data_IF_026883945158
#
_entry.id   IF_026883945158
#
_cell.length_a   1.000
_cell.length_b   1.000
_cell.length_c   1.000
_cell.angle_alpha   90.00
_cell.angle_beta   90.00
_cell.angle_gamma   90.00
#
_symmetry.space_group_name_H-M   'P 1'
#
loop_
_entity.id
_entity.type
_entity.pdbx_description
1 polymer ?
#
# COMPACT_ATOMS: atom_id res chain seq x y z
N UNK A 1 -13.99 10.79 14.79
CA UNK A 1 -14.06 8.93 14.93
C UNK A 1 -13.12 8.73 14.08
N UNK A 2 -12.37 9.38 13.11
CA UNK A 2 -11.10 8.46 11.83
C UNK A 2 -9.93 7.74 12.67
N UNK A 3 -9.90 8.87 13.55
CA UNK A 3 -8.96 8.75 14.66
C UNK A 3 -8.97 7.33 15.57
N UNK A 4 -9.87 7.41 15.78
CA UNK A 4 -10.43 5.87 17.05
C UNK A 4 -11.32 4.83 15.79
N UNK A 5 -10.84 4.60 14.34
CA UNK A 5 -10.65 3.25 13.98
C UNK A 5 -12.17 3.09 13.24
N UNK A 6 -12.91 4.66 12.72
CA UNK A 6 -13.77 4.08 11.99
C UNK A 6 -13.68 4.46 10.72
N UNK A 7 -12.75 3.96 10.01
CA UNK A 7 -12.92 3.71 8.90
C UNK A 7 -13.09 2.41 8.00
N UNK A 8 -12.85 2.36 7.13
CA UNK A 8 -12.93 0.83 5.66
C UNK A 8 -11.91 1.74 4.17
N UNK A 9 -11.84 0.12 3.68
CA UNK A 9 -12.38 0.23 2.12
C UNK A 9 -13.43 -0.54 1.67
N UNK A 10 -13.67 0.39 0.56
CA UNK A 10 -14.48 -0.45 -0.91
C UNK A 10 -13.61 -0.42 -1.69
N UNK A 11 -13.58 -1.63 -2.27
CA UNK A 11 -12.51 -1.74 -3.88
C UNK A 11 -13.65 -2.04 -4.90
N UNK A 12 -13.63 -1.07 -6.23
CA UNK A 12 -14.33 -1.66 -7.31
C UNK A 12 -13.52 -1.65 -8.18
N UNK A 13 -12.94 -2.91 -8.57
CA UNK A 13 -12.38 -2.96 -9.55
C UNK A 13 -12.56 -2.02 -11.13
N UNK A 14 -11.59 -1.40 -11.78
CA UNK A 14 -12.08 -0.85 -13.01
C UNK A 14 -12.36 -1.77 -13.98
N UNK A 15 -13.26 -1.51 -14.94
CA UNK A 15 -13.59 -2.10 -16.22
C UNK A 15 -12.51 -3.16 -16.93
N UNK A 16 -12.47 -4.38 -16.45
CA UNK A 16 -11.61 -4.71 -17.51
C UNK A 16 -10.11 -5.07 -16.56
N UNK A 17 -10.24 -5.06 -15.31
CA UNK A 17 -9.11 -5.12 -14.86
C UNK A 17 -8.52 -6.63 -14.65
N UNK A 18 -7.27 -6.91 -15.33
CA UNK A 18 -6.80 -8.81 -15.00
C UNK A 18 -7.17 -9.10 -13.91
N UNK A 19 -7.05 -10.33 -13.76
CA UNK A 19 -6.52 -10.83 -12.52
C UNK A 19 -5.39 -11.45 -12.30
N UNK A 20 -4.90 -11.65 -10.79
CA UNK A 20 -3.63 -11.27 -10.26
C UNK A 20 -3.40 -12.68 -9.77
N UNK A 21 -2.32 -13.35 -8.97
CA UNK A 21 -1.85 -14.22 -8.71
C UNK A 21 -2.24 -13.97 -6.98
N UNK A 22 -1.95 -12.91 -6.88
CA UNK A 22 -2.21 -12.87 -5.37
C UNK A 22 -2.57 -10.83 -4.77
N UNK A 23 -3.66 -10.83 -4.36
CA UNK A 23 -3.94 -9.81 -4.12
C UNK A 23 -4.52 -9.29 -2.52
N UNK A 24 -4.17 -7.95 -2.22
CA UNK A 24 -3.91 -8.12 -1.04
C UNK A 24 -4.51 -6.28 -0.59
N UNK A 25 -5.39 -6.16 0.66
CA UNK A 25 -5.89 -4.42 0.84
C UNK A 25 -5.24 -4.14 2.20
N UNK A 26 -4.37 -3.14 1.91
CA UNK A 26 -3.75 -2.22 2.94
C UNK A 26 -4.40 -0.84 2.84
N UNK A 27 -5.13 -0.58 4.03
CA UNK A 27 -5.19 0.32 4.78
C UNK A 27 -4.24 0.83 6.19
N UNK A 28 -3.16 2.22 5.41
CA UNK A 28 -2.49 3.31 6.84
C UNK A 28 -3.53 3.85 7.31
N UNK A 29 -3.76 4.09 8.38
CA UNK A 29 -3.73 4.73 9.87
C UNK A 29 -2.80 4.86 10.54
N UNK A 30 -3.47 6.65 11.05
CA UNK A 30 -2.30 7.35 12.10
C UNK A 30 -3.56 7.03 13.07
N UNK A 31 -2.51 6.84 14.47
CA UNK A 31 -3.19 7.28 16.10
C UNK A 31 -2.45 8.04 16.88
N UNK A 32 -2.90 8.30 17.76
CA UNK A 32 -2.28 9.58 18.60
C UNK A 32 -2.98 8.94 20.29
N UNK A 33 -2.25 8.27 20.65
CA UNK A 33 -2.84 7.41 21.57
C UNK A 33 -3.24 8.33 22.95
N UNK A 34 -3.95 8.40 23.39
CA UNK A 34 -4.49 8.92 24.67
C UNK A 34 -4.39 8.35 25.88
N UNK A 35 -4.94 8.41 27.25
CA UNK A 35 -4.93 8.47 28.85
C UNK A 35 -5.69 6.50 28.42
N UNK A 36 -4.61 5.38 29.27
CA UNK A 36 -5.23 4.58 29.25
C UNK A 36 -6.22 3.65 29.34
N UNK A 37 -7.09 3.43 28.64
CA UNK A 37 -8.56 3.47 28.61
C UNK A 37 -9.63 4.20 28.10
N UNK A 38 -9.00 5.16 27.55
CA UNK A 38 -9.82 6.04 26.63
C UNK A 38 -9.44 6.25 24.97
N UNK A 39 -10.15 6.64 24.32
CA UNK A 39 -9.93 6.72 23.03
C UNK A 39 -8.46 7.66 22.66
N UNK A 40 -8.30 8.06 21.35
CA UNK A 40 -7.47 8.63 20.69
C UNK A 40 -7.71 10.26 21.28
N UNK A 41 -6.26 10.73 21.48
CA UNK A 41 -6.17 12.10 21.77
C UNK A 41 -6.04 12.99 20.61
N UNK A 42 -7.35 13.37 20.53
CA UNK A 42 -7.86 14.56 18.93
C UNK A 42 -7.47 15.79 19.37
N UNK A 43 -6.91 16.36 20.65
CA UNK A 43 -6.21 17.70 20.87
C UNK A 43 -4.84 17.62 20.23
N UNK A 44 -4.30 16.88 19.91
CA UNK A 44 -2.55 16.54 19.75
C UNK A 44 -2.60 16.31 17.93
N UNK A 45 -3.68 16.08 17.54
CA UNK A 45 -4.06 15.53 15.84
C UNK A 45 -4.01 17.17 15.23
N UNK A 46 -2.83 17.02 14.39
CA UNK A 46 -2.83 17.72 13.38
C UNK A 46 -1.62 18.65 14.23
N UNK A 47 -0.98 18.88 15.17
CA UNK A 47 -0.22 19.39 16.29
C UNK A 47 1.20 19.14 16.59
N UNK A 48 0.84 17.43 16.93
CA UNK A 48 2.09 16.32 16.98
C UNK A 48 1.92 15.46 16.18
N UNK A 49 3.35 14.84 15.58
CA UNK A 49 3.50 13.76 15.34
C UNK A 49 2.29 12.48 15.56
N UNK A 50 1.96 11.79 15.11
CA UNK A 50 1.19 10.49 15.35
C UNK A 50 2.23 9.06 16.57
N UNK A 51 1.80 8.93 17.29
CA UNK A 51 2.70 8.13 18.39
C UNK A 51 2.42 6.44 17.31
N UNK A 52 1.78 6.17 16.80
CA UNK A 52 1.81 4.26 15.69
C UNK A 52 0.85 4.73 14.30
N UNK A 53 1.99 4.38 13.29
CA UNK A 53 1.17 4.81 12.26
C UNK A 53 1.06 3.07 11.41
N UNK A 54 -0.09 2.55 11.00
CA UNK A 54 -0.36 1.02 10.83
C UNK A 54 -0.78 0.66 9.82
N UNK A 55 -0.83 -0.37 9.02
CA UNK A 55 -1.19 -0.88 7.79
C UNK A 55 -2.32 -1.84 8.63
N UNK A 56 -3.98 -1.70 8.11
CA UNK A 56 -4.42 -2.53 9.03
C UNK A 56 -4.95 -2.70 10.35
N UNK A 57 -4.51 -0.89 10.83
CA UNK A 57 -4.98 -1.03 12.14
C UNK A 57 -3.87 -1.99 13.63
N UNK A 58 -3.10 -2.84 13.20
CA UNK A 58 -2.21 -2.66 14.24
C UNK A 58 -0.29 -2.48 13.62
N UNK A 59 0.25 -2.17 14.34
CA UNK A 59 1.44 -1.56 14.14
C UNK A 59 2.44 -2.96 14.15
N UNK A 60 3.39 -2.88 13.14
CA UNK A 60 4.19 -4.07 12.56
C UNK A 60 3.77 -5.48 12.78
N UNK A 61 2.48 -5.53 12.48
CA UNK A 61 1.45 -6.88 12.23
C UNK A 61 2.20 -7.80 11.09
N UNK A 62 2.44 -7.28 10.12
CA UNK A 62 3.16 -7.95 8.41
C UNK A 62 4.56 -8.32 9.03
N UNK A 63 5.26 -7.87 10.03
CA UNK A 63 6.93 -8.48 10.67
C UNK A 63 6.35 -9.94 10.87
N UNK A 64 5.31 -10.20 11.86
CA UNK A 64 4.56 -11.37 12.89
C UNK A 64 4.43 -12.37 11.91
N UNK A 65 3.57 -11.49 10.64
CA UNK A 65 2.42 -12.31 9.65
C UNK A 65 2.40 -11.50 8.40
N UNK A 66 3.80 -12.50 7.73
CA UNK A 66 3.98 -11.48 6.60
C UNK A 66 3.14 -11.93 5.68
N UNK A 67 3.03 -11.02 4.46
CA UNK A 67 2.07 -11.45 3.56
C UNK A 67 3.08 -12.64 2.41
N UNK A 68 2.62 -13.21 1.62
CA UNK A 68 3.08 -14.15 0.79
C UNK A 68 2.59 -14.03 -0.95
N UNK A 69 4.09 -14.49 -1.66
CA UNK A 69 3.75 -14.89 -3.16
C UNK A 69 4.86 -15.34 -3.37
N UNK A 70 4.54 -16.23 -4.59
CA UNK A 70 5.76 -17.10 -4.97
C UNK A 70 6.31 -16.51 -6.30
N UNK A 71 7.72 -16.59 -6.77
CA UNK A 71 8.25 -16.03 -7.64
C UNK A 71 7.89 -16.78 -8.99
N UNK A 72 7.73 -14.96 -9.68
CA UNK A 72 6.92 -15.19 -10.80
C UNK A 72 5.50 -14.33 -10.63
N UNK A 73 4.62 -14.47 -9.44
CA UNK A 73 3.26 -14.17 -9.28
C UNK A 73 3.05 -12.69 -9.58
N UNK A 74 2.06 -12.47 -10.02
CA UNK A 74 1.57 -11.19 -9.96
C UNK A 74 0.79 -10.75 -8.70
N UNK A 75 1.23 -9.67 -8.26
CA UNK A 75 0.99 -9.39 -6.91
C UNK A 75 0.28 -8.01 -7.19
N UNK A 76 -0.54 -7.99 -6.87
CA UNK A 76 -1.03 -6.21 -6.48
C UNK A 76 -1.65 -5.77 -5.24
N UNK A 77 -1.26 -4.84 -5.06
CA UNK A 77 -1.88 -3.69 -3.84
C UNK A 77 -2.58 -3.04 -3.65
N UNK A 78 -3.69 -3.01 -3.57
CA UNK A 78 -4.72 -1.81 -3.05
C UNK A 78 -4.60 -1.25 -2.27
N UNK A 79 -4.62 -0.14 -1.81
CA UNK A 79 -3.52 0.71 -0.89
C UNK A 79 -4.41 1.86 -0.71
N UNK A 80 -4.58 2.31 0.77
CA UNK A 80 -5.70 3.30 1.04
C UNK A 80 -4.90 3.99 2.62
N UNK A 81 -4.73 5.34 1.92
CA UNK A 81 -4.32 6.10 3.09
C UNK A 81 -5.73 6.51 3.97
N UNK A 82 -6.23 6.08 4.75
CA UNK A 82 -7.84 6.47 5.49
C UNK A 82 -6.32 7.68 6.47
N UNK A 83 -5.54 8.15 6.90
CA UNK A 83 -5.03 9.28 7.41
C UNK A 83 -5.41 9.09 8.74
N UNK A 84 -5.97 10.25 9.37
CA UNK A 84 -6.25 11.08 9.20
C UNK A 84 -5.52 12.76 8.79
N UNK A 85 -4.38 12.80 8.62
CA UNK A 85 -3.31 14.04 8.73
C UNK A 85 -1.82 13.53 7.57
N UNK A 86 -1.23 12.48 7.72
CA UNK A 86 -0.07 12.54 7.14
C UNK A 86 -0.46 11.61 5.87
N UNK A 87 0.87 11.72 4.96
CA UNK A 87 0.74 11.44 3.95
C UNK A 87 1.22 9.71 3.43
N UNK A 88 0.91 8.42 2.84
CA UNK A 88 1.51 7.80 2.64
C UNK A 88 2.34 7.72 1.45
N UNK A 89 3.56 6.99 1.25
CA UNK A 89 4.00 7.08 0.34
C UNK A 89 4.61 5.31 0.07
N UNK A 90 3.66 4.71 -0.62
CA UNK A 90 3.41 3.24 -0.31
C UNK A 90 4.67 2.84 -1.21
N UNK A 91 5.87 1.85 -0.53
CA UNK A 91 7.06 1.35 -1.70
C UNK A 91 7.08 0.01 -1.06
N UNK A 92 7.74 -1.02 -1.91
CA UNK A 92 8.16 -1.94 -1.71
C UNK A 92 9.54 -2.53 -1.97
N UNK A 93 10.57 -2.74 -1.26
CA UNK A 93 11.97 -2.34 -1.07
C UNK A 93 12.56 -3.58 -2.17
N UNK A 94 13.19 -3.16 -2.59
CA UNK A 94 13.78 -4.14 -3.88
C UNK A 94 12.94 -4.63 -5.30
N UNK A 95 11.51 -3.93 -5.13
CA UNK A 95 11.21 -4.30 -5.96
C UNK A 95 10.73 -2.85 -6.92
N UNK A 96 10.11 -2.97 -7.82
CA UNK A 96 9.17 -1.85 -8.71
C UNK A 96 7.92 -2.22 -9.32
N UNK A 97 7.01 -1.24 -9.55
CA UNK A 97 5.71 -1.81 -9.71
C UNK A 97 5.41 -0.93 -11.13
N UNK A 98 5.08 -2.01 -11.93
CA UNK A 98 4.88 -2.11 -13.35
C UNK A 98 3.33 -1.22 -13.71
N UNK A 99 2.78 -1.43 -12.64
CA UNK A 99 1.65 -0.75 -12.54
C UNK A 99 0.97 -0.13 -11.65
N UNK A 100 0.29 1.65 -12.00
CA UNK A 100 0.02 2.25 -10.79
C UNK A 100 -1.52 2.78 -11.21
N UNK A 101 -2.16 2.52 -10.50
CA UNK A 101 -3.71 2.84 -10.79
C UNK A 101 -3.69 4.36 -9.59
N UNK A 102 -4.30 5.55 -9.39
CA UNK A 102 -4.58 6.18 -8.57
C UNK A 102 -6.00 7.27 -8.94
N UNK A 103 -6.67 7.50 -7.73
CA UNK A 103 -7.64 8.10 -7.81
C UNK A 103 -8.64 7.62 -9.01
N UNK A 104 -8.76 7.06 -9.92
CA UNK A 104 -9.63 6.31 -10.56
C UNK A 104 -8.80 6.61 -12.17
N UNK A 105 -7.84 6.48 -12.36
CA UNK A 105 -6.80 6.27 -13.36
C UNK A 105 -5.19 5.62 -12.73
N UNK A 106 -5.28 5.28 -14.30
CA UNK A 106 -3.78 4.18 -14.63
C UNK A 106 -2.84 5.37 -14.12
N UNK A 107 -1.80 5.83 -13.50
CA UNK A 107 -0.32 6.66 -14.19
C UNK A 107 0.49 6.01 -15.01
N UNK A 108 0.94 4.33 -14.47
CA UNK A 108 1.29 3.69 -15.21
C UNK A 108 0.94 2.20 -15.40
N UNK A 109 0.65 1.77 -16.63
CA UNK A 109 0.32 0.69 -17.10
C UNK A 109 1.22 -0.24 -18.14
N UNK A 110 1.39 -1.49 -16.98
CA UNK A 110 2.29 -2.60 -17.62
C UNK A 110 3.12 -2.08 -17.98
N UNK A 111 4.44 -1.31 -17.17
CA UNK A 111 5.03 -0.26 -17.50
C UNK A 111 5.26 0.70 -19.21
N UNK A 112 3.87 1.60 -19.00
CA UNK A 112 3.88 2.32 -20.37
C UNK A 112 3.37 3.07 -19.65
N UNK A 113 3.36 4.38 -20.36
CA UNK A 113 2.09 5.19 -20.32
C UNK A 113 0.65 5.12 -20.96
N UNK A 114 -0.28 5.06 -20.18
CA UNK A 114 -1.70 4.41 -20.00
C UNK A 114 -2.12 4.98 -21.61
N UNK A 115 -2.89 4.58 -22.21
CA UNK A 115 -3.14 4.49 -23.13
C UNK A 115 -4.83 3.98 -23.53
N UNK A 116 -5.68 4.18 -24.19
CA UNK A 116 -7.12 3.48 -24.51
C UNK A 116 -6.99 2.16 -25.26
N UNK A 117 -6.20 2.49 -26.24
CA UNK A 117 -5.54 1.08 -27.03
C UNK A 117 -4.42 -0.06 -26.54
N UNK A 118 -4.10 0.09 -24.73
CA UNK A 118 -3.71 -0.18 -24.22
C UNK A 118 -4.13 -2.20 -23.82
N UNK A 119 -2.85 -3.21 -24.24
CA UNK A 119 -3.91 -4.15 -24.03
C UNK A 119 -3.71 -4.58 -22.16
N UNK A 120 -4.46 -4.58 -21.80
CA UNK A 120 -3.72 -4.17 -20.23
C UNK A 120 -3.86 -5.78 -19.43
N UNK A 121 -3.69 -6.95 -20.51
CA UNK A 121 -3.45 -7.81 -19.90
C UNK A 121 -1.70 -8.37 -19.67
N UNK A 122 -1.00 -7.11 -20.02
CA UNK A 122 0.35 -6.90 -19.39
C UNK A 122 1.59 -7.98 -20.30
N UNK A 123 0.91 -8.82 -21.46
CA UNK A 123 1.47 -9.79 -22.10
C UNK A 123 3.02 -9.30 -22.51
N UNK A 124 2.82 -7.85 -23.00
CA UNK A 124 4.28 -7.44 -23.72
C UNK A 124 4.54 -5.89 -23.01
N UNK A 125 5.06 -6.49 -21.76
CA UNK A 125 4.98 -5.35 -21.45
C UNK A 125 6.12 -3.87 -21.19
N UNK A 126 6.20 -2.19 -21.04
CA UNK A 126 7.16 -1.86 -21.58
C UNK A 126 8.33 -2.14 -20.36
N UNK A 127 8.97 -1.09 -20.84
CA UNK A 127 10.29 -0.75 -19.62
C UNK A 127 9.88 0.25 -18.40
N UNK A 128 8.74 1.11 -18.39
CA UNK A 128 8.66 1.95 -17.05
C UNK A 128 8.24 1.06 -16.06
N UNK A 129 8.24 2.02 -14.85
CA UNK A 129 8.47 1.39 -13.47
C UNK A 129 8.25 2.71 -12.80
N UNK A 130 7.16 2.17 -11.55
CA UNK A 130 7.47 3.07 -10.10
C UNK A 130 7.50 3.05 -9.22
N UNK A 131 8.68 3.38 -8.51
CA UNK A 131 9.27 3.09 -7.33
C UNK A 131 8.09 3.46 -5.76
N UNK A 132 7.29 4.22 -5.92
CA UNK A 132 6.46 4.16 -4.99
C UNK A 132 4.78 4.67 -5.56
N UNK A 133 3.72 4.85 -4.49
CA UNK A 133 3.00 4.82 -4.86
C UNK A 133 2.25 6.37 -3.68
N UNK A 134 2.36 7.14 -4.27
CA UNK A 134 1.93 8.84 -2.53
C UNK A 134 0.41 9.05 -3.38
N UNK A 135 -0.43 8.81 -1.86
CA UNK A 135 -1.60 8.71 -1.23
C UNK A 135 -1.40 9.78 -0.03
N UNK A 136 -2.32 11.40 -0.63
CA UNK A 136 -2.47 11.90 0.99
C UNK A 136 -4.02 11.20 1.48
N UNK A 137 -4.39 12.04 2.54
CA UNK A 137 -5.09 11.04 3.24
C UNK A 137 -6.34 11.21 2.50
N UNK A 138 -6.77 10.30 2.70
CA UNK A 138 -8.54 9.73 2.23
C UNK A 138 -8.32 9.33 0.50
N UNK A 139 -6.96 9.62 0.04
CA UNK A 139 -6.79 9.22 -1.40
C UNK A 139 -6.22 7.27 -1.22
N UNK A 140 -6.80 6.76 -2.34
CA UNK A 140 -6.48 5.70 -2.73
C UNK A 140 -6.25 4.86 -4.16
N UNK A 141 -5.64 3.63 -4.22
CA UNK A 141 -5.15 2.90 -5.45
C UNK A 141 -4.62 1.78 -5.35
N UNK A 142 -4.21 1.38 -6.59
CA UNK A 142 -3.47 -0.21 -6.12
C UNK A 142 -2.39 0.28 -7.42
N UNK A 143 -1.04 -0.65 -7.02
CA UNK A 143 -0.08 -0.63 -7.52
C UNK A 143 -0.05 -2.30 -7.93
N UNK A 144 1.06 -2.90 -8.73
CA UNK A 144 1.37 -3.94 -9.55
C UNK A 144 3.00 -4.30 -9.52
N UNK A 145 3.48 -5.29 -9.41
CA UNK A 145 4.68 -6.29 -9.27
C UNK A 145 4.44 -7.65 -9.80
N UNK A 146 5.62 -8.21 -10.41
CA UNK A 146 5.76 -9.06 -10.51
C UNK A 146 6.44 -9.48 -9.45
N UNK A 147 6.79 -10.59 -8.32
CA UNK A 147 7.45 -11.18 -7.26
C UNK A 147 8.49 -11.53 -8.12
N UNK A 148 9.85 -11.11 -7.74
CA UNK A 148 11.19 -11.18 -7.50
C UNK A 148 11.46 -12.93 -7.11
N UNK A 149 12.98 -12.96 -7.13
CA UNK A 149 13.68 -14.02 -6.29
C UNK A 149 13.15 -14.44 -5.11
N UNK A 150 12.45 -15.75 -4.64
CA UNK A 150 12.80 -15.69 -3.16
C UNK A 150 13.40 -15.24 -2.61
N UNK A 151 12.88 -14.87 -1.47
CA UNK A 151 13.51 -13.16 0.03
C UNK A 151 12.21 -12.72 0.33
N UNK A 152 12.64 -12.19 1.30
CA UNK A 152 11.42 -11.03 2.24
C UNK A 152 11.81 -9.33 1.64
N UNK A 153 11.34 -9.33 1.03
CA UNK A 153 10.93 -7.33 0.96
C UNK A 153 9.90 -6.89 1.36
N UNK A 154 10.37 -5.86 2.52
CA UNK A 154 9.64 -4.87 3.27
C UNK A 154 8.64 -4.01 2.04
N UNK A 155 8.24 -4.02 2.84
CA UNK A 155 6.46 -2.71 2.41
C UNK A 155 6.64 -2.01 3.51
N UNK A 156 6.55 -0.48 3.21
CA UNK A 156 6.89 0.23 4.21
C UNK A 156 6.11 1.63 3.69
N UNK A 157 5.79 2.92 4.32
CA UNK A 157 5.22 3.70 4.28
C UNK A 157 7.11 4.49 4.01
N UNK A 158 7.55 5.13 2.75
CA UNK A 158 9.18 5.78 2.87
C UNK A 158 9.09 7.04 3.50
N UNK A 159 8.26 7.34 4.21
CA UNK A 159 8.24 8.68 5.11
C UNK A 159 8.82 7.63 6.16
N UNK A 160 9.79 6.97 6.68
CA UNK A 160 10.87 6.04 7.64
C UNK A 160 10.83 6.54 9.13
N UNK A 161 10.36 7.62 9.19
CA UNK A 161 9.91 8.11 11.00
C UNK A 161 8.49 7.00 11.24
N UNK A 162 7.39 6.92 9.71
CA UNK A 162 6.32 6.23 10.13
C UNK A 162 6.38 4.80 9.96
N UNK A 163 7.65 4.47 8.79
CA UNK A 163 7.69 3.03 8.87
C UNK A 163 8.49 2.55 10.68
N UNK A 164 9.02 3.17 11.24
CA UNK A 164 9.62 3.33 12.44
C UNK A 164 8.34 3.17 13.49
N UNK A 165 7.46 3.66 13.41
CA UNK A 165 6.12 3.66 13.82
C UNK A 165 4.73 2.47 13.83
N UNK A 166 5.78 1.74 13.12
CA UNK A 166 4.63 0.33 12.54
C UNK A 166 4.29 0.38 11.08
N UNK A 167 4.52 1.56 10.58
CA UNK A 167 4.23 1.66 8.73
C UNK A 167 5.07 0.88 8.08
N UNK A 168 5.35 -0.66 8.53
CA UNK A 168 6.05 -1.36 7.84
C UNK A 168 5.69 -3.24 8.09
N UNK A 169 5.67 -3.78 7.10
CA UNK A 169 5.55 -5.10 7.02
C UNK A 169 6.68 -6.24 5.50
N UNK A 170 6.02 -7.06 5.29
CA UNK A 170 7.25 -7.95 4.64
C UNK A 170 6.29 -8.85 3.93
N UNK A 171 6.55 -8.55 2.35
CA UNK A 171 6.10 -10.17 1.27
C UNK A 171 7.09 -11.02 1.47
N UNK A 172 6.74 -11.88 1.90
CA UNK A 172 7.46 -13.17 1.77
C UNK A 172 7.50 -13.77 0.32
N UNK A 173 8.51 -13.71 -0.64
CA UNK A 173 8.49 -14.53 -1.50
C UNK A 173 9.28 -16.00 -1.46
N UNK A 174 8.15 -16.95 -1.78
CA UNK A 174 8.43 -18.31 -1.86
C UNK A 174 9.09 -18.64 -3.19
N UNK A 175 9.98 -19.78 -3.45
CA UNK A 175 10.15 -20.60 -4.71
C UNK A 175 9.06 -21.19 -5.37
N UNK A 176 8.65 -21.16 -6.71
CA UNK A 176 7.56 -21.41 -7.53
C UNK A 176 7.02 -22.99 -7.49
#
# INVERSE_FOLDING_TARGET
HLANGMFGAVVIDPEGLPAVDEEYVLLESESWFGAQGAGEDADRLGVTAPDAVMFNGYAFQYDDHPLTARAGDRVRFWVLDAGPDEQLDFHVVGAQFDTVWKEGAYTLECGRQPSPEADPSCDSPGTGGSQALSLGAAEGGFVELVAGEPGHYSFVNHSFSYAEKGAHGVLEVTAG
#
